data_IF_131900002081
#
_entry.id   IF_131900002081
#
_cell.length_a   1.000
_cell.length_b   1.000
_cell.length_c   1.000
_cell.angle_alpha   90.00
_cell.angle_beta   90.00
_cell.angle_gamma   90.00
#
_symmetry.space_group_name_H-M   'P 1'
#
loop_
_entity.id
_entity.type
_entity.pdbx_description
1 polymer ?
#
# COMPACT_ATOMS: atom_id res chain seq x y z
N UNK A 1 -6.80 28.74 3.73
CA UNK A 1 -6.68 26.83 4.00
C UNK A 1 -5.22 26.60 4.15
N UNK A 2 -5.21 26.16 5.60
CA UNK A 2 -3.84 25.74 5.83
C UNK A 2 -3.43 24.23 4.94
N UNK A 3 -2.51 24.51 4.23
CA UNK A 3 -2.07 23.08 3.30
C UNK A 3 -1.56 21.65 4.40
N UNK A 4 -2.21 20.89 4.52
CA UNK A 4 -1.47 19.51 4.94
C UNK A 4 -0.01 19.53 5.35
N UNK A 5 0.97 19.58 5.70
CA UNK A 5 2.36 19.69 5.42
C UNK A 5 2.73 18.50 6.51
N UNK A 6 4.05 17.60 6.09
CA UNK A 6 4.94 16.65 6.78
C UNK A 6 6.27 17.02 6.49
N UNK A 7 7.19 17.64 7.38
CA UNK A 7 8.37 18.47 7.19
C UNK A 7 8.60 19.49 6.18
N UNK A 8 7.61 20.34 6.27
CA UNK A 8 7.60 21.40 5.37
C UNK A 8 7.09 21.10 3.79
N UNK A 9 6.67 19.84 3.70
CA UNK A 9 6.49 18.89 2.48
C UNK A 9 5.18 18.64 2.23
N UNK A 10 4.34 19.51 1.07
CA UNK A 10 2.76 19.30 1.04
C UNK A 10 2.10 17.32 0.57
N UNK A 11 1.15 17.25 1.62
CA UNK A 11 0.69 16.39 1.34
C UNK A 11 -0.79 16.00 0.57
N UNK A 12 -1.16 15.09 -0.20
CA UNK A 12 -1.81 14.74 -1.29
C UNK A 12 -2.50 13.62 -1.27
N UNK A 13 -4.06 13.87 -1.23
CA UNK A 13 -4.70 12.49 -1.27
C UNK A 13 -4.95 12.11 -2.07
N UNK A 14 -4.56 10.54 -2.42
CA UNK A 14 -4.95 9.86 -3.90
C UNK A 14 -6.16 10.05 -4.16
N UNK A 15 -6.61 10.17 -4.93
CA UNK A 15 -8.10 10.02 -5.86
C UNK A 15 -8.31 9.29 -7.61
N UNK A 16 -9.61 9.06 -7.30
CA UNK A 16 -9.96 8.18 -8.37
C UNK A 16 -11.23 8.75 -9.14
N UNK A 17 -10.74 9.41 -10.14
CA UNK A 17 -12.05 9.98 -10.88
C UNK A 17 -12.34 8.65 -11.90
N UNK A 18 -13.12 8.89 -13.03
CA UNK A 18 -13.87 7.91 -14.11
C UNK A 18 -12.68 8.34 -15.24
N UNK A 19 -11.38 8.79 -15.03
CA UNK A 19 -10.25 8.65 -15.73
C UNK A 19 -9.09 7.43 -15.50
N UNK A 20 -9.12 7.88 -14.25
CA UNK A 20 -7.42 6.87 -13.78
C UNK A 20 -8.12 5.24 -13.72
N UNK A 21 -6.95 4.94 -14.16
CA UNK A 21 -7.28 3.10 -14.02
C UNK A 21 -7.18 2.48 -12.66
N UNK A 22 -6.99 3.48 -11.59
CA UNK A 22 -6.48 2.20 -10.30
C UNK A 22 -5.01 1.55 -10.42
N UNK A 23 -5.17 1.25 -9.77
CA UNK A 23 -3.58 -0.06 -9.74
C UNK A 23 -4.04 -1.35 -10.98
N UNK A 24 -2.90 -0.99 -11.79
CA UNK A 24 -3.21 -2.12 -12.69
C UNK A 24 -1.74 -2.94 -12.44
N UNK A 25 -0.88 -2.86 -11.82
CA UNK A 25 0.45 -3.88 -12.26
C UNK A 25 0.67 -3.99 -10.54
N UNK A 26 1.34 -4.99 -10.36
CA UNK A 26 2.00 -5.62 -8.93
C UNK A 26 3.35 -6.07 -9.08
N UNK A 27 3.95 -5.36 -8.73
CA UNK A 27 5.36 -6.03 -8.65
C UNK A 27 5.92 -6.76 -7.24
N UNK A 28 6.75 -7.66 -7.70
CA UNK A 28 7.39 -8.39 -6.56
C UNK A 28 8.76 -7.60 -6.72
N UNK A 29 9.21 -7.32 -5.94
CA UNK A 29 10.34 -6.54 -5.30
C UNK A 29 11.36 -7.02 -4.47
N UNK A 30 12.18 -6.73 -4.30
CA UNK A 30 13.63 -7.24 -3.17
C UNK A 30 13.34 -5.41 -1.83
N UNK A 31 12.90 -4.73 -2.61
CA UNK A 31 13.05 -3.33 -1.55
C UNK A 31 11.58 -2.74 -1.98
N UNK A 32 10.43 -2.95 -1.02
CA UNK A 32 9.44 -2.46 -1.53
C UNK A 32 9.31 -0.98 -1.51
N UNK A 33 8.71 0.03 -2.40
CA UNK A 33 8.93 1.57 -2.36
C UNK A 33 8.39 2.08 -1.10
N UNK A 34 7.66 1.48 -0.38
CA UNK A 34 6.89 2.01 0.78
C UNK A 34 7.90 2.38 1.96
N UNK A 35 8.95 1.72 2.15
CA UNK A 35 9.65 1.84 3.09
C UNK A 35 11.05 2.60 3.30
N UNK A 36 12.48 2.23 2.38
CA UNK A 36 13.07 2.84 2.40
C UNK A 36 13.80 3.93 2.50
N UNK A 37 13.01 4.72 1.63
CA UNK A 37 13.81 6.31 1.28
C UNK A 37 12.79 6.79 2.49
N UNK A 38 12.56 6.48 3.34
CA UNK A 38 11.83 7.57 4.39
C UNK A 38 12.74 7.43 5.69
N UNK A 39 13.42 6.20 5.86
CA UNK A 39 13.87 6.50 7.52
C UNK A 39 15.41 7.46 7.16
N UNK A 40 15.74 7.90 5.78
CA UNK A 40 17.13 8.72 5.07
C UNK A 40 16.18 10.59 5.50
N UNK A 41 15.06 10.77 5.75
CA UNK A 41 14.43 12.28 6.23
C UNK A 41 13.88 12.46 7.06
N UNK A 42 13.32 11.49 7.61
CA UNK A 42 12.55 11.90 9.34
C UNK A 42 13.77 11.67 10.49
N UNK A 43 14.07 12.37 11.04
CA UNK A 43 14.78 12.51 12.12
C UNK A 43 13.87 12.06 13.40
N UNK A 44 12.26 11.70 13.37
CA UNK A 44 11.90 11.47 14.34
C UNK A 44 10.89 10.57 14.05
N UNK A 45 10.65 10.11 12.57
CA UNK A 45 9.88 8.84 12.61
C UNK A 45 10.17 7.72 13.35
N UNK A 46 9.68 6.98 14.17
CA UNK A 46 9.92 5.75 14.38
C UNK A 46 9.94 4.73 12.72
N UNK A 47 11.32 3.93 12.48
CA UNK A 47 11.40 3.57 11.49
C UNK A 47 10.34 2.26 11.60
N UNK A 48 9.21 1.95 10.68
CA UNK A 48 8.58 1.12 10.57
C UNK A 48 9.33 0.19 9.84
N UNK A 49 9.14 -0.89 10.58
CA UNK A 49 10.07 -2.57 9.98
C UNK A 49 9.45 -2.47 8.48
N UNK A 50 10.31 -2.74 7.44
CA UNK A 50 9.97 -3.53 6.41
C UNK A 50 8.65 -4.33 6.19
N UNK A 51 8.00 -3.76 5.39
CA UNK A 51 6.49 -4.23 5.25
C UNK A 51 6.62 -6.19 4.14
N UNK A 52 7.29 -6.67 5.09
CA UNK A 52 7.48 -8.27 3.87
C UNK A 52 6.80 -8.87 4.08
N UNK A 53 6.84 -10.28 3.13
CA UNK A 53 6.00 -11.03 3.06
C UNK A 53 5.71 -11.82 4.27
N UNK A 54 4.98 -12.15 4.69
CA UNK A 54 4.27 -13.09 5.60
C UNK A 54 4.27 -14.41 5.21
N UNK A 55 4.83 -16.04 5.47
CA UNK A 55 4.10 -17.16 4.82
C UNK A 55 3.39 -17.58 5.55
N UNK A 56 2.09 -17.83 4.75
CA UNK A 56 0.91 -18.48 5.66
C UNK A 56 0.85 -19.47 5.47
N UNK A 57 0.72 -20.58 4.42
CA UNK A 57 1.13 -21.66 4.11
C UNK A 57 2.09 -21.74 3.53
N UNK A 58 3.06 -22.90 3.86
CA UNK A 58 4.32 -23.16 3.69
C UNK A 58 4.31 -23.94 2.87
N UNK A 59 3.31 -25.27 2.71
CA UNK A 59 2.90 -26.66 2.13
C UNK A 59 2.21 -26.40 0.59
N UNK A 60 1.61 -25.27 1.10
CA UNK A 60 0.01 -24.43 -0.23
C UNK A 60 1.09 -23.18 -0.74
N UNK A 61 2.14 -23.21 -0.63
CA UNK A 61 2.85 -22.01 -0.93
C UNK A 61 2.22 -20.36 -1.34
N UNK A 62 1.75 -20.31 0.45
CA UNK A 62 1.02 -18.76 0.16
C UNK A 62 2.01 -18.03 1.01
N UNK A 63 2.13 -16.42 0.41
CA UNK A 63 1.97 -15.64 0.92
C UNK A 63 0.95 -14.35 1.13
N UNK A 64 1.27 -13.45 2.31
CA UNK A 64 0.23 -12.47 2.94
C UNK A 64 1.21 -11.19 2.37
N UNK A 65 0.75 -10.15 1.92
CA UNK A 65 1.68 -8.59 1.83
C UNK A 65 0.24 -7.48 2.42
N UNK A 66 0.69 -6.35 2.80
CA UNK A 66 0.37 -5.29 2.50
C UNK A 66 0.16 -4.81 1.09
N UNK A 67 -0.62 -4.51 -0.35
CA UNK A 67 -0.30 -3.90 -0.68
C UNK A 67 -0.30 -2.40 -0.91
N UNK A 68 -0.48 -1.76 0.02
CA UNK A 68 -1.30 -0.49 0.17
C UNK A 68 -1.55 0.25 1.97
N UNK A 69 -0.96 0.58 2.75
CA UNK A 69 -1.50 1.21 3.61
C UNK A 69 -2.52 2.34 3.58
N UNK A 70 -3.46 2.58 4.21
CA UNK A 70 -4.67 3.62 4.27
C UNK A 70 -3.75 4.52 5.59
N UNK A 71 -4.02 5.75 4.94
CA UNK A 71 -4.15 6.99 5.37
C UNK A 71 -2.37 7.54 5.86
N UNK A 72 -1.37 6.21 5.55
CA UNK A 72 0.00 6.68 5.24
C UNK A 72 0.69 7.23 4.33
N UNK A 73 1.46 8.50 4.98
CA UNK A 73 1.98 8.70 4.30
C UNK A 73 3.42 8.61 3.14
N UNK A 74 3.25 8.84 1.82
CA UNK A 74 4.18 8.23 1.18
C UNK A 74 5.36 8.90 0.69
N UNK A 75 5.84 9.11 0.33
CA UNK A 75 6.86 10.44 -0.35
C UNK A 75 6.96 10.11 -1.71
N UNK A 76 7.12 11.12 -2.64
CA UNK A 76 7.24 10.79 -3.65
C UNK A 76 8.14 12.18 -4.24
N UNK A 77 8.68 12.43 -5.52
CA UNK A 77 9.48 13.40 -6.16
C UNK A 77 8.26 13.72 -7.50
N UNK A 78 8.39 14.85 -7.61
CA UNK A 78 7.91 15.42 -9.25
C UNK A 78 8.47 15.61 -10.23
N UNK A 79 8.17 16.11 -11.51
CA UNK A 79 9.29 15.63 -12.46
C UNK A 79 10.18 17.03 -12.60
N UNK A 80 10.13 17.91 -11.23
CA UNK A 80 10.98 19.06 -11.63
C UNK A 80 11.53 18.73 -10.30
N UNK A 81 11.21 17.70 -9.57
CA UNK A 81 12.65 16.88 -8.41
C UNK A 81 12.35 17.92 -7.47
N UNK A 82 10.69 18.59 -6.82
CA UNK A 82 10.21 18.59 -5.70
C UNK A 82 9.91 17.59 -4.81
N UNK A 83 9.83 17.65 -3.11
CA UNK A 83 9.34 16.31 -2.64
C UNK A 83 8.08 16.74 -2.59
N UNK A 84 7.18 15.72 -2.23
CA UNK A 84 6.01 15.74 -1.52
C UNK A 84 5.28 14.25 -1.41
N UNK A 85 4.07 14.48 -0.19
CA UNK A 85 3.81 12.80 0.20
C UNK A 85 2.37 12.97 -0.30
N UNK A 86 2.11 11.47 -0.60
CA UNK A 86 0.90 10.96 -1.00
C UNK A 86 0.28 10.06 0.05
N UNK A 87 -1.38 10.22 0.36
CA UNK A 87 -1.67 9.42 1.07
C UNK A 87 -3.53 8.78 0.11
N UNK A 88 -3.29 7.72 0.70
CA UNK A 88 -4.54 7.12 0.20
C UNK A 88 -5.53 6.81 1.56
N UNK A 89 -6.72 7.44 1.12
CA UNK A 89 -7.88 7.08 2.32
C UNK A 89 -8.29 5.41 2.09
N UNK A 90 -9.27 5.17 3.00
CA UNK A 90 -9.66 3.54 2.77
C UNK A 90 -10.50 3.44 2.30
N UNK A 91 -11.09 4.76 1.31
CA UNK A 91 -12.11 4.33 0.33
C UNK A 91 -11.01 4.63 -0.89
N UNK A 92 -10.28 4.92 -1.02
CA UNK A 92 -9.74 5.00 -2.51
C UNK A 92 -9.08 3.67 -2.49
N UNK A 93 -8.86 3.16 -1.62
CA UNK A 93 -8.16 1.88 -1.71
C UNK A 93 -9.00 1.08 -1.99
N UNK A 94 -10.20 0.59 -1.37
CA UNK A 94 -11.41 -0.05 -1.55
C UNK A 94 -11.94 -0.04 -3.34
N UNK A 95 -11.86 1.04 -3.70
CA UNK A 95 -12.21 1.62 -5.09
C UNK A 95 -11.34 0.89 -6.32
N UNK A 96 -9.71 1.36 -5.81
CA UNK A 96 -8.75 0.65 -6.18
C UNK A 96 -8.62 -1.19 -7.03
N UNK A 97 -9.23 -1.85 -5.86
CA UNK A 97 -9.28 -2.61 -5.33
C UNK A 97 -10.42 -3.48 -6.30
N UNK A 98 -11.58 -2.88 -6.05
CA UNK A 98 -12.28 -3.07 -6.79
C UNK A 98 -12.02 -3.43 -9.00
N UNK A 99 -11.55 -2.05 -8.86
CA UNK A 99 -11.13 -1.83 -10.85
C UNK A 99 -10.18 -2.88 -10.62
N UNK A 100 -8.88 -2.80 -10.07
CA UNK A 100 -8.62 -4.42 -10.07
C UNK A 100 -9.09 -5.49 -10.46
N UNK A 101 -9.48 -5.42 -10.32
CA UNK A 101 -10.25 -7.00 -10.29
C UNK A 101 -11.17 -7.23 -11.54
N UNK A 102 -12.09 -5.70 -11.42
CA UNK A 102 -12.97 -5.75 -12.68
C UNK A 102 -12.53 -5.61 -13.99
N UNK A 103 -10.94 -5.16 -14.02
CA UNK A 103 -10.59 -4.65 -15.28
C UNK A 103 -9.64 -5.95 -15.60
N UNK A 104 -9.50 -6.94 -15.15
CA UNK A 104 -8.47 -8.02 -14.93
C UNK A 104 -7.42 -7.83 -14.41
N UNK A 105 -6.68 -6.90 -14.10
CA UNK A 105 -5.72 -7.06 -13.74
C UNK A 105 -4.85 -7.55 -12.08
N UNK A 106 -5.35 -7.98 -11.53
CA UNK A 106 -4.97 -9.31 -10.97
C UNK A 106 -3.45 -9.77 -11.07
N UNK A 107 -3.72 -10.71 -12.17
CA UNK A 107 -2.45 -11.44 -12.94
C UNK A 107 -1.70 -10.44 -13.45
N UNK A 108 -1.62 -9.23 -13.58
CA UNK A 108 -0.17 -8.94 -14.19
C UNK A 108 0.59 -8.31 -12.91
N UNK A 109 1.44 -9.37 -13.39
CA UNK A 109 2.39 -9.20 -12.41
C UNK A 109 3.69 -9.12 -13.05
N UNK A 110 4.78 -8.38 -12.33
CA UNK A 110 6.78 -8.34 -13.09
C UNK A 110 7.22 -8.40 -11.66
N UNK A 111 8.13 -8.38 -12.43
CA UNK A 111 9.79 -8.16 -11.26
C UNK A 111 10.31 -6.53 -11.24
N UNK A 112 10.41 -6.05 -10.27
CA UNK A 112 11.35 -5.15 -10.07
C UNK A 112 10.80 -3.69 -11.00
N UNK A 113 9.33 -3.79 -10.97
CA UNK A 113 8.63 -2.44 -12.56
C UNK A 113 9.20 -2.64 -13.64
N UNK A 114 9.29 -4.01 -13.71
CA UNK A 114 10.12 -4.28 -15.76
C UNK A 114 8.75 -4.76 -16.57
N UNK A 115 8.44 -4.58 -16.89
CA UNK A 115 7.43 -4.83 -17.79
C UNK A 115 7.39 -5.95 -18.66
N UNK A 116 9.07 -6.15 -18.97
CA UNK A 116 9.31 -7.38 -19.85
C UNK A 116 9.68 -8.50 -18.77
N UNK A 117 9.65 -8.50 -17.78
CA UNK A 117 9.60 -9.44 -16.79
C UNK A 117 8.03 -10.02 -16.00
N UNK A 118 7.43 -10.23 -16.96
CA UNK A 118 6.08 -11.11 -16.74
C UNK A 118 5.87 -12.25 -16.20
N UNK A 119 5.41 -11.97 -14.63
CA UNK A 119 5.52 -13.68 -13.96
C UNK A 119 3.98 -14.60 -13.98
N UNK A 120 4.47 -15.75 -14.59
CA UNK A 120 3.21 -16.43 -14.28
C UNK A 120 3.45 -17.27 -13.68
N UNK A 121 2.50 -17.16 -12.00
CA UNK A 121 3.16 -18.36 -11.29
C UNK A 121 2.69 -17.87 -10.15
N UNK A 122 2.89 -16.64 -10.11
CA UNK A 122 2.69 -15.32 -8.82
C UNK A 122 1.20 -14.65 -8.91
N UNK A 123 0.25 -15.46 -8.00
CA UNK A 123 -1.15 -15.04 -8.41
C UNK A 123 -1.96 -14.71 -7.25
N UNK A 124 -2.87 -13.36 -7.37
CA UNK A 124 -3.24 -12.76 -6.80
C UNK A 124 -4.37 -14.07 -5.93
N UNK A 125 -4.77 -14.65 -5.21
CA UNK A 125 -5.67 -15.42 -4.68
C UNK A 125 -6.85 -14.80 -3.94
N UNK A 126 -6.46 -14.07 -2.81
CA UNK A 126 -7.32 -13.05 -2.20
C UNK A 126 -6.79 -11.34 -2.20
N UNK A 127 -7.84 -10.84 -1.76
CA UNK A 127 -7.69 -9.33 -1.81
C UNK A 127 -8.56 -8.69 -0.73
N UNK A 128 -7.92 -7.91 0.45
CA UNK A 128 -9.41 -7.42 1.41
C UNK A 128 -8.51 -6.38 1.87
N UNK A 129 -9.68 -5.15 2.75
CA UNK A 129 -9.10 -4.61 3.60
C UNK A 129 -9.15 -5.32 4.99
N UNK A 130 -7.88 -4.79 5.80
CA UNK A 130 -8.34 -4.51 7.12
C UNK A 130 -9.14 -4.31 7.88
N UNK A 131 -10.08 -4.99 8.89
CA UNK A 131 -11.21 -4.27 9.73
C UNK A 131 -11.30 -5.11 11.14
N UNK A 132 -10.03 -4.43 11.78
CA UNK A 132 -10.41 -4.87 13.43
C UNK A 132 -12.12 -4.96 13.35
N UNK A 133 -12.75 -4.10 13.78
CA UNK A 133 -14.40 -4.12 13.96
C UNK A 133 -15.14 -5.19 13.37
N UNK A 134 -14.67 -6.11 12.37
CA UNK A 134 -15.27 -6.82 11.95
C UNK A 134 -14.78 -8.14 11.91
N UNK A 135 -13.29 -7.91 12.49
CA UNK A 135 -12.64 -9.48 12.86
C UNK A 135 -11.11 -10.00 11.70
N UNK A 136 -11.38 -8.88 10.66
CA UNK A 136 -10.23 -8.82 9.61
C UNK A 136 -9.05 -8.53 9.95
N UNK A 137 -8.22 -9.06 11.06
CA UNK A 137 -7.06 -8.38 11.57
C UNK A 137 -5.99 -9.69 11.35
N UNK A 138 -5.29 -9.47 10.23
CA UNK A 138 -4.10 -10.38 9.63
C UNK A 138 -3.15 -10.51 10.80
N UNK A 139 -2.48 -12.17 11.08
CA UNK A 139 -1.95 -11.46 12.35
C UNK A 139 -0.13 -11.38 12.07
N UNK A 140 0.19 -11.08 12.77
CA UNK A 140 1.65 -9.98 12.14
C UNK A 140 2.10 -8.91 11.56
N UNK A 141 0.66 -8.20 11.49
CA UNK A 141 0.59 -7.09 10.63
C UNK A 141 -1.05 -6.05 11.77
N UNK A 142 -0.64 -6.61 12.97
CA UNK A 142 -1.61 -5.55 14.18
C UNK A 142 -1.32 -4.34 13.84
N UNK A 143 -0.39 -3.80 13.85
CA UNK A 143 0.46 -2.58 13.98
C UNK A 143 0.29 -1.23 12.67
N UNK A 144 -0.29 -2.20 11.54
CA UNK A 144 -1.22 -1.51 10.27
C UNK A 144 -2.78 -1.06 10.12
N UNK A 145 -2.83 0.35 9.65
CA UNK A 145 -3.90 0.22 9.89
C UNK A 145 -5.54 0.23 9.03
N UNK A 146 -6.31 0.02 9.80
CA UNK A 146 -7.63 -0.51 9.11
C UNK A 146 -7.94 0.13 8.14
N UNK A 147 -8.30 -0.27 6.79
CA UNK A 147 -8.66 0.25 5.74
C UNK A 147 -7.13 -0.43 5.09
N UNK A 148 -6.41 -0.60 5.20
CA UNK A 148 -5.00 -0.77 4.51
C UNK A 148 -4.96 -2.33 3.68
N UNK A 149 -4.95 -2.24 2.76
CA UNK A 149 -5.26 -3.26 1.50
C UNK A 149 -4.56 -4.31 2.00
N UNK A 150 -4.90 -5.35 1.75
CA UNK A 150 -3.97 -6.67 1.81
C UNK A 150 -4.28 -7.89 0.79
N UNK A 151 -3.27 -8.16 0.44
CA UNK A 151 -3.07 -9.27 -1.09
C UNK A 151 -2.25 -10.87 -0.40
N UNK A 152 -3.40 -11.48 -0.48
CA UNK A 152 -2.83 -13.59 -0.12
C UNK A 152 -2.41 -13.98 -1.58
N UNK A 153 -1.31 -14.11 -1.86
CA UNK A 153 -0.67 -14.99 -3.17
C UNK A 153 -0.22 -16.27 -2.82
N UNK A 154 -0.44 -16.82 -4.18
CA UNK A 154 -0.35 -18.12 -4.24
C UNK A 154 0.78 -18.36 -5.34
N UNK A 155 1.74 -18.99 -5.34
CA UNK A 155 2.93 -18.77 -5.97
C UNK A 155 3.31 -20.42 -6.32
N UNK A 156 3.05 -20.78 -7.80
CA UNK A 156 2.77 -21.91 -8.36
C UNK A 156 4.56 -22.30 -9.13
N UNK A 157 5.15 -21.89 -8.81
CA UNK A 157 6.68 -21.88 -9.55
C UNK A 157 7.27 -21.72 -8.56
N UNK A 158 7.93 -23.18 -8.88
CA UNK A 158 8.95 -23.77 -7.78
C UNK A 158 9.84 -22.77 -7.25
N UNK A 159 10.80 -22.31 -8.59
CA UNK A 159 12.39 -21.34 -8.26
C UNK A 159 11.72 -20.69 -7.58
N UNK A 160 10.85 -19.86 -8.04
CA UNK A 160 10.22 -18.61 -7.89
C UNK A 160 10.02 -18.48 -5.76
N UNK A 161 9.50 -19.57 -5.65
CA UNK A 161 8.76 -20.18 -4.23
C UNK A 161 9.98 -19.95 -3.52
N UNK A 162 11.61 -21.06 -4.12
CA UNK A 162 12.58 -20.80 -3.33
C UNK A 162 13.25 -19.44 -3.28
N UNK A 163 13.34 -18.55 -4.22
CA UNK A 163 13.55 -17.50 -4.26
C UNK A 163 13.12 -16.53 -3.26
N UNK A 164 11.72 -16.62 -2.91
CA UNK A 164 10.93 -16.15 -2.00
C UNK A 164 11.62 -16.36 -0.09
N UNK A 165 11.34 -17.95 0.10
CA UNK A 165 12.00 -18.19 1.05
C UNK A 165 13.40 -17.71 1.54
N UNK A 166 14.20 -17.64 0.24
CA UNK A 166 15.95 -17.21 0.30
C UNK A 166 15.54 -16.10 0.87
N UNK A 167 14.54 -14.92 0.46
CA UNK A 167 14.57 -13.42 0.91
C UNK A 167 15.28 -13.39 -0.15
N UNK A 168 14.96 -13.24 -1.32
CA UNK A 168 15.13 -12.54 -2.51
C UNK A 168 14.32 -11.20 -2.55
N UNK A 169 13.40 -11.76 -2.66
CA UNK A 169 12.17 -11.15 -2.88
C UNK A 169 11.27 -10.90 -1.55
N UNK A 170 11.31 -9.73 -0.86
CA UNK A 170 10.79 -9.30 0.47
C UNK A 170 9.47 -8.62 0.45
N UNK A 171 8.66 -8.34 -1.10
CA UNK A 171 7.78 -7.37 -0.31
C UNK A 171 6.96 -7.36 -2.28
N UNK A 172 5.71 -6.95 -2.25
CA UNK A 172 5.36 -6.45 -3.26
C UNK A 172 4.90 -4.93 -2.93
N UNK A 173 5.22 -4.29 -4.66
CA UNK A 173 5.35 -2.84 -4.72
C UNK A 173 3.75 -2.63 -5.87
N UNK A 174 3.06 -1.63 -6.07
CA UNK A 174 2.08 -1.40 -6.55
C UNK A 174 2.27 -0.36 -8.09
N UNK A 175 2.04 -0.60 -9.13
CA UNK A 175 2.12 0.92 -10.56
C UNK A 175 0.39 0.67 -10.34
N UNK A 176 0.31 2.34 -10.46
CA UNK A 176 -1.45 3.01 -10.35
C UNK A 176 -1.38 4.33 -11.00
N UNK A 177 -2.54 4.44 -11.61
CA UNK A 177 -2.61 5.36 -11.78
C UNK A 177 -3.89 6.34 -11.21
N UNK A 178 -3.80 7.52 -10.25
CA UNK A 178 -4.43 8.09 -9.77
C UNK A 178 -3.92 9.33 -10.15
N UNK A 179 -5.53 10.23 -9.49
CA UNK A 179 -5.18 11.76 -9.50
C UNK A 179 -4.67 12.06 -8.09
N UNK A 180 -4.48 13.38 -8.06
CA UNK A 180 -4.26 13.91 -6.58
C UNK A 180 -5.05 15.22 -6.26
N UNK A 181 -5.75 14.94 -4.77
CA UNK A 181 -6.27 16.43 -4.85
C UNK A 181 -5.69 16.73 -3.31
N UNK A 182 -6.29 18.14 -2.65
CA UNK A 182 -5.19 18.70 -1.54
C UNK A 182 -6.24 17.45 -0.84
N UNK A 183 -5.77 16.92 0.66
CA UNK A 183 -6.60 15.84 1.52
C UNK A 183 -7.73 17.27 2.19
N UNK A 184 -8.73 16.27 2.26
CA UNK A 184 -10.19 17.23 2.63
C UNK A 184 -9.91 17.64 4.41
N UNK A 185 -10.00 18.47 4.56
CA UNK A 185 -10.32 18.77 5.81
C UNK A 185 -11.53 17.54 6.83
N UNK A 186 -10.81 17.18 7.91
CA UNK A 186 -11.66 15.82 8.67
C UNK A 186 -13.07 17.24 9.09
N UNK A 187 -13.84 16.71 8.41
CA UNK A 187 -15.36 17.63 9.06
C UNK A 187 -15.32 16.87 10.20
N UNK A 188 -15.52 18.01 11.14
CA UNK A 188 -15.99 17.41 12.42
C UNK A 188 -16.93 17.80 12.80
N UNK A 189 -17.49 16.37 12.70
CA UNK A 189 -19.20 16.07 13.03
C UNK A 189 -19.97 15.82 14.36
N UNK A 190 -18.54 15.21 15.46
CA UNK A 190 -18.87 14.65 16.61
C UNK A 190 -17.92 15.27 17.58
N UNK A 191 -18.53 15.35 18.87
CA UNK A 191 -17.14 15.76 20.22
C UNK A 191 -16.21 15.02 20.24
N UNK A 192 -16.17 13.67 19.84
CA UNK A 192 -15.26 12.84 19.54
C UNK A 192 -14.03 13.09 18.08
N UNK A 193 -14.59 13.32 17.30
CA UNK A 193 -13.86 14.15 16.02
C UNK A 193 -13.00 15.38 16.67
N UNK A 194 -13.53 16.17 17.64
CA UNK A 194 -13.06 17.53 17.94
C UNK A 194 -11.90 17.21 18.99
N UNK A 195 -12.05 16.33 19.51
CA UNK A 195 -10.92 15.80 21.07
C UNK A 195 -10.04 15.03 20.27
N UNK A 196 -10.02 14.70 19.58
CA UNK A 196 -9.25 13.76 18.69
C UNK A 196 -8.73 14.93 17.59
N UNK A 197 -8.88 15.67 16.82
CA UNK A 197 -8.42 16.70 16.28
C UNK A 197 -7.85 18.04 17.13
N UNK A 198 -7.79 18.07 18.14
CA UNK A 198 -7.44 19.01 19.47
C UNK A 198 -6.34 17.94 20.16
N UNK A 199 -6.00 16.66 19.92
CA UNK A 199 -5.06 15.86 20.84
C UNK A 199 -6.01 15.80 21.98
N UNK A 200 -6.71 15.84 22.78
CA UNK A 200 -7.06 16.13 24.03
C UNK A 200 -7.32 14.98 24.48
N UNK A 201 -6.64 14.08 25.28
CA UNK A 201 -6.41 13.07 26.11
C UNK A 201 -7.24 12.90 27.44
#
# INVERSE_FOLDING_TARGET
>A
MDKKMINGLPVYEAVLDDYNLGIFTISLVDDPATEVKWVAFAKDAKASSPLKFSIVDEDEHKVLSVIMRADFPIYRVDENGEGFYITFSKETLYEAAKRLLMNGFQNYVNVEHIASSALYGFQLAQIYQKDTARGINPAGFEDIEDGSLFGEYFVADETLWSEIKAGKFTGISLEGEFGLAEPKEKEIETIEDLVEYLGIK
#
